data_IF_372851650647
#
_entry.id   IF_372851650647
#
_cell.length_a   1.000
_cell.length_b   1.000
_cell.length_c   1.000
_cell.angle_alpha   90.00
_cell.angle_beta   90.00
_cell.angle_gamma   90.00
#
_symmetry.space_group_name_H-M   'P 1'
#
loop_
_entity.id
_entity.type
_entity.pdbx_description
1 polymer ?
#
# COMPACT_ATOMS: atom_id res chain seq x y z
N UNK A 1 -44.15 -16.32 -20.39
CA UNK A 1 -42.80 -15.69 -21.24
C UNK A 1 -42.55 -14.41 -20.29
N UNK A 2 -41.50 -14.71 -19.43
CA UNK A 2 -40.58 -13.92 -18.28
C UNK A 2 -40.27 -13.27 -19.79
N UNK A 3 -39.76 -11.66 -19.32
CA UNK A 3 -39.06 -10.72 -20.76
C UNK A 3 -37.84 -11.29 -19.62
N UNK A 4 -36.90 -11.35 -20.56
CA UNK A 4 -35.38 -12.00 -20.01
C UNK A 4 -35.30 -10.18 -19.91
N UNK A 5 -34.85 -10.06 -19.01
CA UNK A 5 -34.34 -8.31 -18.95
C UNK A 5 -33.10 -8.09 -19.41
N UNK A 6 -33.23 -7.52 -21.18
CA UNK A 6 -31.65 -7.12 -21.57
C UNK A 6 -30.52 -7.23 -20.71
N UNK A 7 -29.60 -7.90 -20.85
CA UNK A 7 -28.40 -7.92 -19.90
C UNK A 7 -28.07 -6.33 -20.00
N UNK A 8 -27.63 -5.49 -18.78
CA UNK A 8 -27.33 -4.02 -18.53
C UNK A 8 -25.46 -3.97 -19.54
N UNK A 9 -25.37 -3.56 -20.42
CA UNK A 9 -23.79 -3.56 -20.74
C UNK A 9 -23.17 -1.90 -20.40
N UNK A 10 -22.48 -2.39 -19.77
CA UNK A 10 -21.62 -0.54 -19.58
C UNK A 10 -20.33 -0.60 -20.70
N UNK A 11 -19.49 -0.18 -20.86
CA UNK A 11 -18.18 0.38 -21.44
C UNK A 11 -17.14 -0.83 -20.37
N UNK A 12 -17.26 -0.31 -19.25
CA UNK A 12 -16.31 -0.46 -18.21
C UNK A 12 -16.74 -1.24 -17.27
N UNK A 13 -16.62 -2.33 -16.49
CA UNK A 13 -16.56 -3.06 -15.28
C UNK A 13 -15.71 -3.07 -14.29
N UNK A 14 -15.84 -2.67 -12.94
CA UNK A 14 -14.75 -2.40 -12.16
C UNK A 14 -15.12 -3.52 -11.28
N UNK A 15 -14.01 -4.30 -11.15
CA UNK A 15 -14.52 -5.32 -9.88
C UNK A 15 -13.74 -4.99 -8.76
N UNK A 16 -14.77 -4.34 -7.46
CA UNK A 16 -13.84 -4.16 -6.17
C UNK A 16 -13.84 -2.18 -6.12
N UNK A 17 -14.79 -1.52 -5.44
CA UNK A 17 -14.45 -0.32 -5.38
C UNK A 17 -13.51 0.25 -4.34
N UNK A 18 -12.65 -0.49 -3.81
CA UNK A 18 -11.26 -0.08 -3.05
C UNK A 18 -10.78 1.28 -4.02
N UNK A 19 -9.86 2.13 -3.31
CA UNK A 19 -8.71 3.24 -4.15
C UNK A 19 -8.76 3.04 -5.38
N UNK A 20 -8.06 2.07 -5.74
CA UNK A 20 -7.83 1.82 -6.83
C UNK A 20 -9.09 1.70 -8.05
N UNK A 21 -9.89 1.04 -7.57
CA UNK A 21 -11.15 1.20 -8.58
C UNK A 21 -12.35 2.19 -8.28
N UNK A 22 -12.46 3.02 -7.34
CA UNK A 22 -13.14 3.75 -7.73
C UNK A 22 -12.21 4.76 -8.50
N UNK A 23 -11.05 4.82 -7.96
CA UNK A 23 -10.53 6.14 -8.83
C UNK A 23 -10.44 5.60 -10.29
N UNK A 24 -10.22 4.38 -10.88
CA UNK A 24 -10.72 4.19 -12.06
C UNK A 24 -12.10 4.91 -12.93
N UNK A 25 -13.01 3.93 -12.18
CA UNK A 25 -14.39 4.57 -12.51
C UNK A 25 -14.38 6.33 -12.30
N UNK A 26 -13.74 6.76 -11.21
CA UNK A 26 -13.82 8.36 -11.26
C UNK A 26 -13.50 8.78 -12.81
N UNK A 27 -12.18 8.60 -13.43
CA UNK A 27 -11.60 8.93 -14.68
C UNK A 27 -12.37 8.45 -15.54
N UNK A 28 -12.27 7.15 -15.84
CA UNK A 28 -13.62 6.58 -16.92
C UNK A 28 -14.84 7.27 -16.78
N UNK A 29 -15.90 7.63 -16.02
CA UNK A 29 -17.15 8.36 -15.89
C UNK A 29 -16.81 9.70 -16.12
N UNK A 30 -15.72 10.61 -16.14
CA UNK A 30 -15.01 11.65 -16.68
C UNK A 30 -15.07 11.49 -17.76
N UNK A 31 -14.41 11.02 -18.34
CA UNK A 31 -13.85 10.67 -19.81
C UNK A 31 -15.76 10.58 -20.41
N UNK A 32 -16.61 10.33 -19.97
CA UNK A 32 -18.20 9.95 -20.57
C UNK A 32 -18.13 8.22 -20.76
N UNK A 33 -17.55 7.71 -20.23
CA UNK A 33 -17.85 5.99 -20.46
C UNK A 33 -18.38 5.82 -19.75
N UNK A 34 -19.66 4.67 -19.79
CA UNK A 34 -20.52 4.47 -18.89
C UNK A 34 -19.91 3.44 -17.77
N UNK A 35 -19.76 3.17 -16.68
CA UNK A 35 -18.87 2.31 -15.89
C UNK A 35 -19.95 1.88 -14.57
N UNK A 36 -19.88 0.27 -14.67
CA UNK A 36 -20.43 -0.48 -13.10
C UNK A 36 -19.04 -0.46 -12.21
N UNK A 37 -18.90 -0.03 -11.07
CA UNK A 37 -18.00 -0.26 -9.66
C UNK A 37 -19.22 -0.88 -9.34
N UNK A 38 -18.74 -2.14 -8.85
CA UNK A 38 -19.04 -3.22 -8.26
C UNK A 38 -18.53 -3.72 -6.61
N UNK A 39 -18.99 -3.80 -5.66
CA UNK A 39 -18.11 -4.16 -4.24
C UNK A 39 -19.14 -5.36 -3.18
N UNK A 40 -18.02 -6.33 -2.92
CA UNK A 40 -19.17 -6.91 -2.32
C UNK A 40 -19.75 -6.39 -1.03
N UNK A 41 -18.82 -5.40 -0.17
CA UNK A 41 -19.11 -4.36 0.71
C UNK A 41 -20.46 -3.82 0.33
N UNK A 42 -21.20 -2.51 1.63
CA UNK A 42 -21.73 -1.46 1.54
C UNK A 42 -20.88 -0.13 1.60
N UNK A 43 -21.00 0.91 1.32
CA UNK A 43 -19.83 2.12 1.76
C UNK A 43 -21.21 3.01 2.80
N UNK A 44 -20.61 3.49 3.82
CA UNK A 44 -18.71 3.12 3.87
C UNK A 44 -18.29 2.09 4.87
N UNK A 45 -17.10 1.81 4.49
CA UNK A 45 -16.95 0.32 5.34
C UNK A 45 -15.43 0.45 5.70
N UNK A 46 -15.32 -0.26 6.75
CA UNK A 46 -14.00 -0.78 7.56
C UNK A 46 -12.99 -1.15 5.98
N UNK A 47 -11.78 -1.03 6.31
CA UNK A 47 -10.82 -1.65 5.98
C UNK A 47 -9.31 -1.56 6.42
N UNK A 48 -8.76 -2.75 6.71
CA UNK A 48 -7.66 -2.95 7.73
C UNK A 48 -6.16 -1.96 6.87
N UNK A 49 -5.29 -0.93 7.28
CA UNK A 49 -4.71 0.07 7.16
C UNK A 49 -4.30 0.76 8.09
N UNK A 50 -2.85 1.33 8.00
CA UNK A 50 -2.23 2.29 8.41
C UNK A 50 -3.11 3.64 8.07
N UNK A 51 -3.43 4.23 7.20
CA UNK A 51 -4.03 4.91 6.67
C UNK A 51 -3.49 6.35 6.79
N UNK A 52 -1.76 5.74 6.33
CA UNK A 52 -0.55 6.35 5.66
C UNK A 52 -0.90 6.68 4.31
N UNK A 53 -0.58 8.57 3.58
CA UNK A 53 -0.47 8.65 2.26
C UNK A 53 0.89 9.41 2.52
N UNK A 54 1.85 8.69 1.32
CA UNK A 54 2.87 9.66 0.92
C UNK A 54 2.75 10.92 -0.17
N UNK A 55 3.24 11.97 0.05
CA UNK A 55 3.23 13.22 -0.44
C UNK A 55 2.84 13.76 -2.04
N UNK A 56 2.81 12.30 -2.74
CA UNK A 56 2.67 12.03 -3.89
C UNK A 56 0.76 11.85 -4.38
N UNK A 57 0.30 11.73 -3.21
CA UNK A 57 -1.41 11.87 -3.06
C UNK A 57 -1.37 13.36 -3.71
N UNK A 58 -0.49 14.49 -3.57
CA UNK A 58 -0.79 15.91 -4.25
C UNK A 58 -1.00 15.71 -5.61
N UNK A 59 -0.64 14.87 -6.67
CA UNK A 59 -1.11 14.70 -7.88
C UNK A 59 -2.41 14.83 -8.29
N UNK A 60 -3.48 14.27 -7.39
CA UNK A 60 -4.96 14.21 -7.74
C UNK A 60 -5.82 15.59 -7.06
N UNK A 61 -6.04 16.16 -8.22
CA UNK A 61 -6.93 17.34 -7.51
C UNK A 61 -8.13 17.10 -7.30
N UNK A 62 -8.70 16.30 -7.50
CA UNK A 62 -10.11 15.92 -6.70
C UNK A 62 -10.00 15.43 -5.76
N UNK A 63 -8.61 15.15 -4.92
CA UNK A 63 -8.36 14.25 -3.10
C UNK A 63 -7.58 16.13 -1.97
N UNK A 64 -7.63 16.56 -3.46
CA UNK A 64 -6.70 17.93 -2.59
C UNK A 64 -8.11 18.89 -2.55
N UNK A 65 -8.51 18.95 -3.09
CA UNK A 65 -9.75 19.86 -3.08
C UNK A 65 -10.61 19.83 -2.30
N UNK A 66 -10.78 18.84 -1.88
CA UNK A 66 -11.60 18.02 -0.41
C UNK A 66 -10.98 17.36 0.30
N UNK A 67 -9.68 17.98 0.93
CA UNK A 67 -8.88 17.00 2.05
C UNK A 67 -9.82 17.16 3.42
N UNK A 68 -11.05 18.27 3.87
CA UNK A 68 -11.53 18.43 5.25
C UNK A 68 -12.27 17.34 5.21
N UNK A 69 -12.94 16.94 4.06
CA UNK A 69 -13.59 15.66 4.14
C UNK A 69 -13.15 14.35 4.27
N UNK A 70 -12.24 14.13 4.66
CA UNK A 70 -10.92 12.67 5.05
C UNK A 70 -9.67 13.13 5.74
N UNK A 71 -8.92 13.86 5.71
CA UNK A 71 -8.03 14.44 6.39
C UNK A 71 -7.92 14.77 7.54
N UNK A 72 -7.23 13.25 8.71
CA UNK A 72 -7.36 13.45 10.05
C UNK A 72 -5.85 14.47 10.67
N UNK A 73 -4.53 13.86 9.83
CA UNK A 73 -3.95 14.92 10.34
C UNK A 73 -2.61 14.77 9.06
N UNK A 74 -1.95 16.15 9.13
CA UNK A 74 -0.51 16.42 8.13
C UNK A 74 0.61 16.39 9.22
N UNK A 75 1.28 15.69 8.58
CA UNK A 75 2.77 14.94 9.39
C UNK A 75 3.95 15.68 8.97
N UNK A 76 4.62 16.88 9.75
CA UNK A 76 5.64 17.61 9.43
C UNK A 76 7.21 16.88 10.36
N UNK A 77 6.83 16.00 10.88
CA UNK A 77 7.90 15.35 11.74
C UNK A 77 7.66 13.62 12.02
N UNK A 78 8.69 12.82 10.95
CA UNK A 78 8.88 11.94 10.96
C UNK A 78 9.78 10.87 12.14
N UNK A 79 10.07 10.20 12.75
CA UNK A 79 10.76 9.14 13.48
C UNK A 79 10.86 8.07 12.91
N UNK A 80 12.11 7.54 12.59
CA UNK A 80 12.35 6.32 12.44
C UNK A 80 13.45 5.63 13.35
N UNK A 81 13.06 4.65 14.15
CA UNK A 81 13.78 4.13 15.25
C UNK A 81 14.57 2.76 14.53
N UNK A 82 15.73 2.30 14.66
CA UNK A 82 16.56 1.45 14.90
C UNK A 82 15.71 0.02 15.82
N UNK A 83 16.81 -1.02 15.37
CA UNK A 83 16.18 -1.88 16.52
C UNK A 83 16.85 -1.65 18.01
N UNK A 84 17.76 -1.07 18.18
CA UNK A 84 18.41 -0.50 19.41
C UNK A 84 17.73 0.66 19.95
N UNK A 85 16.55 1.42 19.27
CA UNK A 85 15.94 2.44 19.86
C UNK A 85 16.84 3.69 19.62
N UNK A 86 17.59 3.68 18.40
CA UNK A 86 18.51 4.93 17.48
C UNK A 86 17.24 5.68 16.87
N UNK A 87 17.15 7.10 17.12
CA UNK A 87 16.25 7.63 15.51
C UNK A 87 16.76 8.65 15.01
N UNK A 88 16.48 8.27 13.96
CA UNK A 88 16.41 9.14 12.58
C UNK A 88 15.07 10.19 12.78
N UNK A 89 15.02 11.23 13.12
CA UNK A 89 14.48 12.25 13.71
C UNK A 89 14.40 13.58 12.73
N UNK A 90 13.20 13.72 11.95
CA UNK A 90 13.27 14.46 10.55
C UNK A 90 12.15 15.12 11.02
N UNK A 91 12.49 16.83 10.53
CA UNK A 91 11.20 17.65 11.09
C UNK A 91 11.22 18.45 9.43
N UNK A 92 10.24 18.51 8.57
CA UNK A 92 10.26 19.23 7.91
C UNK A 92 9.32 20.66 7.41
N UNK A 93 9.80 21.98 6.81
CA UNK A 93 9.10 22.68 6.90
C UNK A 93 7.11 22.62 6.31
N UNK A 94 7.29 21.70 5.21
CA UNK A 94 6.35 21.23 4.89
C UNK A 94 6.03 19.83 5.02
N UNK A 95 4.24 19.39 5.67
CA UNK A 95 3.74 18.47 5.46
C UNK A 95 4.20 17.45 4.40
N UNK A 96 5.25 16.13 4.46
CA UNK A 96 5.75 15.02 4.13
C UNK A 96 4.88 13.86 4.25
N UNK A 97 3.99 13.59 5.09
CA UNK A 97 3.13 12.62 5.07
C UNK A 97 1.67 12.94 5.43
N UNK A 98 0.50 12.20 5.26
CA UNK A 98 -1.08 12.43 5.49
C UNK A 98 -1.41 11.41 6.09
N UNK A 99 -1.92 11.46 7.22
CA UNK A 99 -2.98 10.63 8.15
C UNK A 99 -4.46 10.50 7.22
N UNK A 100 -5.35 9.42 7.45
CA UNK A 100 -6.23 8.83 7.02
C UNK A 100 -7.05 8.16 7.55
N UNK A 101 -8.73 8.12 7.89
CA UNK A 101 -8.88 6.81 8.33
C UNK A 101 -9.75 6.15 6.98
N UNK A 102 -9.73 5.34 6.66
CA UNK A 102 -10.29 4.72 5.36
C UNK A 102 -11.50 4.53 5.24
N UNK A 103 -12.13 4.21 6.28
CA UNK A 103 -14.04 4.30 6.64
C UNK A 103 -14.41 5.86 5.27
N UNK A 104 -13.89 7.24 5.89
CA UNK A 104 -14.26 8.30 4.98
C UNK A 104 -13.43 7.99 4.02
N UNK A 105 -11.85 7.85 3.86
CA UNK A 105 -11.86 8.12 2.60
C UNK A 105 -11.79 7.16 1.01
N UNK A 106 -12.43 6.13 1.82
CA UNK A 106 -12.84 4.99 0.50
C UNK A 106 -13.86 5.30 -0.10
N UNK A 107 -14.99 5.57 1.45
CA UNK A 107 -16.18 6.32 0.84
C UNK A 107 -16.52 7.22 -0.06
N UNK A 108 -15.72 8.33 0.36
CA UNK A 108 -15.16 9.87 -0.52
C UNK A 108 -15.24 9.56 -1.90
N UNK A 109 -14.18 8.44 -2.19
CA UNK A 109 -13.10 8.11 -3.32
C UNK A 109 -14.90 7.50 -4.20
N UNK A 110 -15.53 6.76 -3.29
CA UNK A 110 -16.54 5.94 -3.83
C UNK A 110 -17.69 7.53 -4.59
N UNK A 111 -18.09 8.21 -3.76
CA UNK A 111 -18.85 9.33 -3.67
C UNK A 111 -18.61 10.12 -5.28
N UNK A 112 -17.23 10.36 -5.49
CA UNK A 112 -16.47 10.86 -6.65
C UNK A 112 -16.48 10.62 -7.23
N UNK A 113 -16.66 9.31 -7.23
CA UNK A 113 -16.96 8.21 -9.11
C UNK A 113 -18.55 8.23 -9.13
N UNK A 114 -19.31 8.09 -8.30
CA UNK A 114 -20.81 8.30 -9.05
C UNK A 114 -21.23 9.92 -8.95
N UNK A 115 -20.87 10.83 -8.50
CA UNK A 115 -20.64 11.63 -8.99
C UNK A 115 -21.07 12.52 -10.54
N UNK A 116 -19.58 11.36 -11.14
CA UNK A 116 -19.07 11.88 -12.55
C UNK A 116 -20.00 10.44 -13.01
N UNK A 117 -20.77 10.02 -12.65
CA UNK A 117 -22.01 9.24 -13.38
C UNK A 117 -21.19 7.56 -13.22
N UNK A 118 -21.10 7.49 -12.50
CA UNK A 118 -20.58 5.92 -12.40
C UNK A 118 -21.71 4.98 -11.57
N UNK A 119 -21.79 3.92 -12.42
CA UNK A 119 -22.76 3.20 -11.75
C UNK A 119 -22.72 2.34 -10.61
N UNK A 120 -23.13 2.67 -8.91
CA UNK A 120 -22.32 1.60 -8.05
C UNK A 120 -23.28 0.57 -7.77
N UNK A 121 -22.63 -0.44 -7.76
CA UNK A 121 -23.64 -1.80 -7.33
C UNK A 121 -23.15 -2.35 -6.13
N UNK A 122 -23.03 -2.29 -4.86
CA UNK A 122 -22.34 -2.60 -3.64
C UNK A 122 -23.43 -3.83 -2.90
N UNK A 123 -22.72 -4.24 -1.91
CA UNK A 123 -23.01 -5.36 -0.83
C UNK A 123 -23.52 -6.93 -1.84
N UNK A 124 -22.74 -6.76 -2.97
CA UNK A 124 -22.65 -7.52 -3.87
C UNK A 124 -21.07 -7.93 -4.10
N UNK A 125 -20.64 -9.41 -4.88
CA UNK A 125 -19.44 -9.89 -5.40
C UNK A 125 -20.11 -9.97 -6.45
N UNK A 126 -18.69 -9.86 -7.67
CA UNK A 126 -18.68 -10.68 -8.56
C UNK A 126 -17.84 -12.27 -8.45
N UNK A 127 -18.98 -13.16 -8.92
CA UNK A 127 -18.71 -14.31 -8.82
C UNK A 127 -17.75 -14.81 -9.86
N UNK A 128 -18.18 -14.93 -10.87
CA UNK A 128 -17.17 -15.18 -12.38
C UNK A 128 -17.34 -14.06 -13.35
N UNK A 129 -16.61 -14.24 -14.43
CA UNK A 129 -16.38 -13.36 -15.79
C UNK A 129 -16.16 -14.66 -16.87
N UNK A 130 -17.16 -14.24 -18.13
CA UNK A 130 -15.83 -14.56 -19.28
C UNK A 130 -15.89 -13.17 -20.40
N UNK A 131 -14.82 -13.85 -20.90
CA UNK A 131 -14.23 -13.22 -22.29
C UNK A 131 -14.27 -13.60 -23.19
N UNK A 132 -15.37 -13.09 -24.12
CA UNK A 132 -15.40 -13.27 -25.38
C UNK A 132 -14.42 -12.09 -26.51
N UNK A 133 -14.98 -12.48 -27.81
CA UNK A 133 -13.97 -11.86 -28.29
C UNK A 133 -14.77 -10.25 -29.20
N UNK A 134 -15.96 -10.00 -28.10
CA UNK A 134 -16.78 -8.78 -28.31
C UNK A 134 -16.70 -8.35 -27.13
N UNK A 135 -17.41 -8.82 -26.05
CA UNK A 135 -17.31 -8.85 -24.80
C UNK A 135 -17.03 -8.93 -23.15
N UNK A 136 -17.11 -9.09 -22.15
CA UNK A 136 -16.78 -9.95 -20.98
C UNK A 136 -18.07 -10.12 -20.57
N UNK A 137 -18.77 -10.91 -19.78
CA UNK A 137 -19.87 -10.85 -19.30
C UNK A 137 -19.49 -11.06 -18.01
N UNK A 138 -20.23 -10.64 -16.88
CA UNK A 138 -20.03 -10.74 -15.52
C UNK A 138 -20.94 -11.09 -15.06
N UNK A 139 -21.24 -12.30 -14.08
CA UNK A 139 -21.98 -12.93 -13.22
C UNK A 139 -21.76 -12.38 -11.60
N UNK A 140 -22.62 -11.93 -10.94
CA UNK A 140 -22.96 -11.37 -9.91
C UNK A 140 -23.34 -12.66 -8.87
N UNK A 141 -22.79 -12.50 -7.20
CA UNK A 141 -23.50 -13.75 -6.52
C UNK A 141 -24.89 -13.95 -6.19
N UNK A 142 -25.27 -12.68 -6.59
CA UNK A 142 -26.99 -12.98 -5.98
C UNK A 142 -27.66 -13.69 -7.88
N UNK A 143 -26.79 -13.83 -8.71
CA UNK A 143 -27.10 -14.69 -9.80
C UNK A 143 -27.75 -13.60 -10.84
N UNK A 144 -27.59 -12.34 -10.74
CA UNK A 144 -27.33 -11.37 -11.88
C UNK A 144 -26.65 -11.43 -12.53
N UNK A 145 -26.67 -10.84 -13.83
CA UNK A 145 -25.58 -10.70 -14.99
C UNK A 145 -25.47 -9.57 -15.58
N UNK A 146 -24.35 -8.98 -16.08
CA UNK A 146 -24.28 -7.58 -16.66
C UNK A 146 -23.13 -8.06 -17.68
N UNK A 147 -23.10 -6.91 -18.41
CA UNK A 147 -21.49 -6.93 -19.47
C UNK A 147 -20.98 -5.89 -19.51
N UNK A 148 -19.70 -5.96 -20.68
CA UNK A 148 -18.87 -4.43 -20.61
C UNK A 148 -17.54 -4.81 -21.82
N UNK A 149 -17.29 -3.69 -22.33
CA UNK A 149 -15.79 -4.05 -23.07
C UNK A 149 -15.30 -4.29 -22.60
N UNK A 150 -14.92 -4.29 -21.11
CA UNK A 150 -13.36 -4.40 -20.41
C UNK A 150 -13.71 -4.85 -18.73
N UNK A 151 -13.22 -5.54 -18.33
CA UNK A 151 -12.86 -5.80 -16.92
C UNK A 151 -11.98 -5.11 -16.25
N UNK A 152 -11.91 -4.55 -15.73
CA UNK A 152 -10.80 -3.91 -14.38
C UNK A 152 -10.67 -4.57 -13.01
N UNK A 153 -9.86 -5.99 -12.47
CA UNK A 153 -9.90 -6.09 -11.26
C UNK A 153 -9.42 -5.37 -10.52
N UNK A 154 -10.37 -4.80 -9.41
CA UNK A 154 -9.86 -4.06 -8.15
C UNK A 154 -9.88 -4.15 -7.19
N UNK A 155 -10.13 -5.90 -6.83
CA UNK A 155 -10.31 -6.78 -5.84
C UNK A 155 -9.58 -6.61 -4.54
N UNK A 156 -8.89 -6.46 -4.75
CA UNK A 156 -6.89 -6.19 -3.87
C UNK A 156 -6.24 -7.50 -4.36
N UNK A 157 -5.59 -7.75 -2.45
CA UNK A 157 -4.51 -9.27 -2.85
C UNK A 157 -5.32 -10.40 -3.43
N UNK A 158 -6.48 -11.03 -3.53
CA UNK A 158 -7.24 -11.91 -3.80
C UNK A 158 -8.10 -11.64 -4.94
N UNK A 159 -7.87 -10.67 -5.96
CA UNK A 159 -8.74 -10.25 -6.98
C UNK A 159 -8.88 -11.64 -7.71
N UNK A 160 -10.21 -11.50 -8.47
CA UNK A 160 -10.51 -12.54 -9.37
C UNK A 160 -9.81 -12.54 -10.98
N UNK A 161 -9.99 -11.44 -11.31
CA UNK A 161 -9.12 -10.61 -12.91
C UNK A 161 -7.71 -11.51 -12.58
N UNK A 162 -6.76 -11.27 -11.98
CA UNK A 162 -5.67 -11.07 -11.27
C UNK A 162 -5.22 -12.80 -11.35
N UNK A 163 -6.00 -13.56 -10.70
CA UNK A 163 -6.13 -14.96 -10.48
C UNK A 163 -6.39 -15.46 -12.42
N UNK A 164 -7.70 -14.93 -13.47
CA UNK A 164 -7.50 -15.22 -14.23
C UNK A 164 -6.00 -14.76 -15.27
N UNK A 165 -5.64 -13.74 -15.43
CA UNK A 165 -4.11 -13.15 -16.03
C UNK A 165 -3.07 -14.11 -15.54
N UNK A 166 -3.24 -14.65 -14.36
CA UNK A 166 -1.96 -15.15 -13.83
C UNK A 166 -2.26 -16.79 -14.42
N UNK A 167 -3.58 -17.13 -14.39
CA UNK A 167 -3.61 -18.69 -15.35
C UNK A 167 -3.12 -18.89 -16.81
N UNK A 168 -3.34 -17.48 -17.28
CA UNK A 168 -3.26 -17.27 -18.95
C UNK A 168 -2.08 -17.02 -19.19
N UNK A 169 -1.35 -16.99 -18.33
CA UNK A 169 0.28 -15.96 -18.23
C UNK A 169 1.44 -17.41 -17.64
N UNK A 170 0.76 -18.39 -17.23
CA UNK A 170 1.55 -19.64 -16.57
C UNK A 170 2.06 -18.78 -15.26
N UNK A 171 1.91 -17.57 -14.60
CA UNK A 171 2.29 -17.42 -13.28
C UNK A 171 1.86 -18.10 -12.17
N UNK A 172 2.93 -18.17 -10.95
CA UNK A 172 2.66 -18.52 -9.70
C UNK A 172 0.59 -17.79 -9.43
N UNK A 173 0.31 -18.88 -9.18
CA UNK A 173 -1.87 -18.59 -8.56
C UNK A 173 -1.86 -18.03 -7.41
N UNK A 174 -0.92 -18.02 -6.63
CA UNK A 174 -0.87 -16.81 -5.45
C UNK A 174 0.44 -16.35 -5.40
N UNK A 175 0.04 -15.19 -4.89
CA UNK A 175 1.61 -14.47 -4.17
C UNK A 175 2.51 -15.52 -3.58
N UNK A 176 3.56 -15.30 -3.15
CA UNK A 176 4.76 -16.09 -2.92
C UNK A 176 4.53 -15.49 -1.59
N UNK A 177 4.66 -16.51 -0.46
CA UNK A 177 4.96 -16.18 1.66
C UNK A 177 6.29 -14.55 1.23
N UNK A 178 7.42 -14.52 0.38
CA UNK A 178 7.81 -13.78 0.68
C UNK A 178 7.70 -12.35 0.11
N UNK A 179 6.81 -12.66 -1.18
CA UNK A 179 5.76 -11.28 -1.57
C UNK A 179 4.35 -11.17 -0.65
N UNK A 180 4.49 -11.30 0.26
CA UNK A 180 2.97 -11.28 1.05
C UNK A 180 3.33 -10.98 2.18
N UNK A 181 3.42 -9.51 2.94
CA UNK A 181 3.04 -9.15 4.00
C UNK A 181 1.64 -9.49 5.02
N UNK A 182 2.26 -9.42 6.55
CA UNK A 182 1.23 -9.58 7.15
C UNK A 182 1.45 -8.50 8.05
N UNK A 183 0.05 -7.80 7.81
CA UNK A 183 0.04 -6.37 8.89
C UNK A 183 -1.14 -6.86 10.28
N UNK A 184 -1.10 -6.60 11.47
CA UNK A 184 -1.72 -6.36 12.08
C UNK A 184 -1.76 -5.34 12.72
N UNK A 185 -2.92 -4.53 12.95
CA UNK A 185 -3.12 -3.30 13.51
C UNK A 185 -4.14 -3.08 14.08
N UNK A 186 -4.53 -2.26 15.48
CA UNK A 186 -5.43 -1.31 15.87
C UNK A 186 -5.37 0.19 16.00
N UNK A 187 -6.64 0.72 15.82
CA UNK A 187 -6.73 2.02 16.31
C UNK A 187 -7.53 2.36 17.41
N UNK A 188 -6.65 3.04 18.76
CA UNK A 188 -7.84 3.46 19.43
C UNK A 188 -7.74 5.77 19.84
N UNK A 189 -9.05 5.82 19.93
CA UNK A 189 -8.94 7.68 20.38
C UNK A 189 -7.91 7.51 22.15
N UNK A 190 -6.84 8.25 21.68
CA UNK A 190 -5.89 8.52 23.46
C UNK A 190 -6.22 9.95 23.48
N UNK A 191 -7.33 10.58 23.16
CA UNK A 191 -7.82 12.10 23.44
C UNK A 191 -6.50 13.30 23.12
N UNK A 192 -7.14 14.26 22.45
CA UNK A 192 -6.78 15.23 22.39
C UNK A 192 -5.67 15.77 23.08
N UNK A 193 -5.87 15.70 24.01
CA UNK A 193 -4.88 16.58 25.00
C UNK A 193 -3.74 15.58 25.30
N UNK A 194 -3.71 14.15 25.50
CA UNK A 194 -2.56 13.15 24.92
C UNK A 194 -1.39 13.51 23.59
N UNK A 195 -2.60 13.72 22.33
CA UNK A 195 -2.05 14.14 20.99
C UNK A 195 -1.06 15.17 21.20
N UNK A 196 -1.69 16.37 21.83
CA UNK A 196 -0.92 17.66 21.46
C UNK A 196 -0.12 17.50 22.40
N UNK A 197 0.09 16.93 23.37
CA UNK A 197 1.32 17.30 24.95
C UNK A 197 2.51 16.26 24.25
N UNK A 198 2.29 14.53 23.18
CA UNK A 198 3.02 13.85 23.16
C UNK A 198 3.20 13.56 21.87
N UNK A 199 2.43 14.02 20.85
CA UNK A 199 2.87 14.37 19.26
C UNK A 199 2.84 15.14 18.47
N UNK A 200 2.73 16.69 19.21
CA UNK A 200 2.58 17.93 19.21
C UNK A 200 1.40 17.96 17.78
N UNK A 201 1.40 19.61 17.42
CA UNK A 201 0.86 20.29 16.36
C UNK A 201 0.64 19.31 15.50
N UNK A 202 2.06 19.15 14.84
CA UNK A 202 2.38 19.01 13.67
C UNK A 202 1.88 17.51 13.80
N UNK A 203 1.54 16.62 14.24
CA UNK A 203 1.44 15.24 14.52
C UNK A 203 2.74 14.46 14.21
N UNK A 204 3.21 13.63 14.78
CA UNK A 204 4.06 12.69 14.37
C UNK A 204 4.50 11.24 14.13
N UNK A 205 4.73 11.02 12.95
CA UNK A 205 4.24 9.72 12.42
C UNK A 205 5.50 9.09 12.68
N UNK A 206 5.27 7.65 13.34
CA UNK A 206 6.43 6.73 14.06
C UNK A 206 6.82 5.61 13.23
N UNK A 207 8.22 4.74 12.79
CA UNK A 207 8.11 3.89 12.47
C UNK A 207 9.36 3.23 13.03
N UNK A 208 9.47 1.78 13.28
CA UNK A 208 10.70 1.21 14.29
C UNK A 208 11.23 0.30 13.52
N UNK A 209 12.05 0.03 13.00
CA UNK A 209 12.43 -1.18 11.90
C UNK A 209 12.96 -2.25 12.85
N UNK A 210 12.49 -3.29 12.61
CA UNK A 210 13.51 -4.41 13.25
C UNK A 210 12.91 -5.05 14.57
N UNK A 211 11.89 -3.99 15.30
CA UNK A 211 12.00 -4.06 16.68
C UNK A 211 11.61 -5.49 17.12
N UNK A 212 12.53 -5.70 18.15
CA UNK A 212 12.91 -7.24 19.15
C UNK A 212 13.27 -7.64 17.60
N UNK A 213 14.17 -7.63 16.67
CA UNK A 213 14.41 -8.70 16.09
C UNK A 213 13.45 -9.08 14.52
N UNK A 214 12.38 -8.74 14.74
CA UNK A 214 11.34 -8.95 13.37
C UNK A 214 12.10 -8.08 12.27
N UNK A 215 12.06 -9.31 11.30
CA UNK A 215 12.57 -8.67 9.83
C UNK A 215 11.28 -8.20 9.11
N UNK A 216 10.89 -6.80 9.93
CA UNK A 216 9.71 -5.93 9.63
C UNK A 216 9.85 -4.62 10.28
N UNK A 217 9.00 -3.93 10.11
CA UNK A 217 8.50 -2.68 11.20
C UNK A 217 7.39 -2.29 12.04
N UNK A 218 7.34 -2.04 13.47
CA UNK A 218 6.16 -1.71 13.99
C UNK A 218 5.87 -0.17 13.32
N UNK A 219 4.47 0.57 13.50
CA UNK A 219 4.15 2.02 13.44
C UNK A 219 3.35 2.37 14.39
N UNK A 220 3.40 4.02 14.61
CA UNK A 220 2.48 4.43 15.51
C UNK A 220 2.20 6.08 14.51
N UNK A 221 1.05 6.00 14.06
CA UNK A 221 0.59 7.17 13.10
C UNK A 221 -0.54 7.70 13.81
N UNK A 222 -0.32 9.27 14.32
CA UNK A 222 -0.89 9.94 15.04
C UNK A 222 -1.82 10.54 13.82
N UNK A 223 -3.22 10.18 14.24
CA UNK A 223 -4.27 11.23 13.64
C UNK A 223 -5.01 12.26 14.46
N UNK A 224 -5.89 12.72 14.19
CA UNK A 224 -6.70 14.05 15.26
C UNK A 224 -6.46 13.58 16.48
N UNK A 225 -7.35 12.55 17.15
CA UNK A 225 -7.53 12.14 18.68
C UNK A 225 -7.19 10.68 18.38
N UNK A 226 -7.12 10.01 17.82
CA UNK A 226 -6.89 8.60 17.21
C UNK A 226 -5.34 8.30 16.86
N UNK A 227 -4.32 6.82 17.53
CA UNK A 227 -3.52 6.44 17.10
C UNK A 227 -4.20 5.24 16.45
N UNK A 228 -3.19 4.98 15.29
CA UNK A 228 -2.99 3.63 14.78
C UNK A 228 -1.82 3.14 15.09
N UNK A 229 -1.77 1.76 15.30
CA UNK A 229 -0.41 1.31 15.65
C UNK A 229 -0.68 0.21 15.28
N UNK A 230 0.30 -0.56 15.06
CA UNK A 230 1.13 -1.56 14.14
C UNK A 230 2.26 -1.96 13.85
N UNK A 231 1.83 -3.65 13.52
CA UNK A 231 3.21 -4.56 12.84
C UNK A 231 3.34 -4.55 11.49
N UNK A 232 4.53 -5.07 10.89
CA UNK A 232 4.13 -5.61 9.25
C UNK A 232 5.15 -6.00 9.50
N UNK A 233 5.21 -7.53 8.97
CA UNK A 233 6.55 -8.29 8.01
C UNK A 233 5.84 -9.25 7.06
N UNK A 234 6.94 -9.75 6.33
CA UNK A 234 6.50 -10.84 5.27
C UNK A 234 6.15 -12.43 6.00
N UNK A 235 5.43 -12.74 5.36
CA UNK A 235 4.66 -13.69 5.70
C UNK A 235 5.62 -15.20 6.10
N UNK A 236 6.70 -15.37 4.94
CA UNK A 236 7.28 -16.52 5.29
C UNK A 236 8.03 -16.29 6.87
N UNK A 237 8.14 -15.00 7.02
CA UNK A 237 8.98 -14.90 8.64
C UNK A 237 8.17 -15.01 9.48
N UNK A 238 6.44 -14.55 9.46
CA UNK A 238 5.69 -15.30 10.73
C UNK A 238 5.65 -16.55 10.47
N UNK A 239 5.76 -17.48 9.38
CA UNK A 239 5.60 -18.97 9.58
C UNK A 239 6.92 -19.44 10.29
N UNK A 240 7.98 -18.78 9.73
CA UNK A 240 9.10 -19.21 10.31
C UNK A 240 9.22 -19.38 11.71
N UNK A 241 8.82 -18.01 12.53
CA UNK A 241 8.96 -17.65 14.09
C UNK A 241 7.89 -18.55 14.43
N UNK A 242 6.85 -19.12 13.81
CA UNK A 242 5.88 -20.10 13.95
C UNK A 242 6.02 -21.33 14.45
N UNK A 243 6.94 -21.95 14.02
CA UNK A 243 7.37 -22.98 13.51
C UNK A 243 9.09 -22.88 14.72
N UNK A 244 9.57 -22.36 15.15
CA UNK A 244 10.59 -22.14 15.76
C UNK A 244 10.57 -21.56 17.34
N UNK A 245 9.48 -20.34 17.66
CA UNK A 245 9.52 -20.28 19.14
C UNK A 245 7.82 -21.13 18.90
N UNK A 246 7.87 -21.59 19.87
CA UNK A 246 6.46 -22.14 20.82
C UNK A 246 5.93 -21.60 21.44
N UNK A 247 4.79 -20.96 21.12
CA UNK A 247 3.93 -19.65 21.78
C UNK A 247 4.01 -18.31 21.25
N UNK A 248 4.91 -18.37 20.14
CA UNK A 248 4.95 -16.98 19.56
C UNK A 248 3.67 -16.95 18.87
N UNK A 249 3.27 -15.44 18.59
CA UNK A 249 1.89 -15.01 17.84
C UNK A 249 2.34 -13.55 17.45
N UNK A 250 2.07 -13.13 16.31
CA UNK A 250 1.82 -11.72 15.89
C UNK A 250 0.95 -10.67 16.72
N UNK A 251 0.19 -11.39 17.24
CA UNK A 251 -0.86 -10.75 18.00
C UNK A 251 -0.07 -10.42 19.68
N UNK A 252 0.31 -11.21 20.69
CA UNK A 252 1.14 -10.94 21.31
C UNK A 252 2.44 -10.16 20.57
N UNK A 253 3.06 -10.42 19.76
CA UNK A 253 4.15 -9.16 19.34
C UNK A 253 3.38 -8.12 19.23
N UNK A 254 2.66 -7.54 18.74
CA UNK A 254 1.74 -6.36 19.00
C UNK A 254 1.65 -5.49 20.15
N UNK A 255 1.47 -6.62 20.80
CA UNK A 255 0.84 -5.87 21.85
C UNK A 255 2.34 -6.00 22.89
N UNK A 256 3.14 -6.41 22.94
CA UNK A 256 4.44 -6.42 23.56
C UNK A 256 4.85 -4.69 22.78
N UNK A 257 5.26 -4.71 21.73
CA UNK A 257 5.12 -3.11 21.11
C UNK A 257 4.29 -2.09 21.76
N UNK A 258 3.21 -2.47 22.31
CA UNK A 258 2.68 -1.53 22.70
C UNK A 258 3.07 -1.15 24.16
N UNK A 259 3.57 -2.29 24.50
CA UNK A 259 3.67 -1.95 26.29
C UNK A 259 5.72 -1.40 26.09
N UNK A 260 6.23 -1.33 24.93
CA UNK A 260 7.41 -0.85 25.12
C UNK A 260 7.34 0.81 24.18
N UNK A 261 6.15 0.73 23.63
CA UNK A 261 5.38 2.49 23.15
C UNK A 261 4.97 2.80 24.79
N UNK A 262 4.51 2.65 25.57
CA UNK A 262 3.74 2.78 26.73
C UNK A 262 5.00 3.30 27.94
N UNK A 263 6.15 2.32 27.58
CA UNK A 263 7.41 2.61 28.42
C UNK A 263 8.38 4.02 28.04
N UNK A 264 8.01 3.77 26.66
CA UNK A 264 8.73 5.30 25.90
C UNK A 264 7.98 6.51 26.28
N UNK A 265 6.63 6.13 26.66
CA UNK A 265 5.60 7.56 26.95
C UNK A 265 5.23 7.63 25.66
N UNK A 266 5.07 7.23 24.07
CA UNK A 266 4.79 7.04 22.75
C UNK A 266 2.86 6.63 23.17
N UNK A 267 2.60 5.75 24.60
CA UNK A 267 1.30 5.50 24.21
C UNK A 267 0.27 5.76 25.45
N UNK A 268 -0.78 5.89 25.73
CA UNK A 268 -1.09 6.24 27.33
C UNK A 268 -1.23 5.14 28.16
N UNK A 269 -0.18 5.17 29.57
CA UNK A 269 -0.17 3.54 30.48
C UNK A 269 -1.09 3.34 30.63
N UNK A 270 -2.80 3.92 30.62
CA UNK A 270 -4.13 3.48 31.10
C UNK A 270 -4.84 3.00 30.41
N UNK A 271 -4.38 2.95 29.09
CA UNK A 271 -5.35 1.77 28.02
C UNK A 271 -4.68 0.80 27.79
N UNK A 272 -5.54 0.20 27.81
CA UNK A 272 -5.85 -1.46 27.59
C UNK A 272 -6.03 -1.67 26.11
N UNK A 273 -5.32 -2.95 25.72
CA UNK A 273 -6.12 -3.02 23.99
C UNK A 273 -6.18 -4.14 24.14
N UNK A 274 -8.19 -4.53 24.03
CA UNK A 274 -8.64 -5.60 23.59
C UNK A 274 -8.37 -6.07 22.32
N UNK A 275 -8.12 -8.05 22.54
CA UNK A 275 -7.76 -8.22 21.39
C UNK A 275 -8.81 -8.14 19.87
N UNK A 276 -10.19 -8.24 20.38
CA UNK A 276 -11.16 -7.40 19.48
C UNK A 276 -10.87 -6.49 18.24
N UNK A 277 -10.37 -5.37 19.05
CA UNK A 277 -9.63 -4.48 18.53
C UNK A 277 -8.44 -4.48 17.20
N UNK A 278 -7.81 -5.54 17.53
CA UNK A 278 -6.93 -6.03 16.42
C UNK A 278 -7.67 -6.43 14.79
N UNK A 279 -7.34 -5.81 13.92
CA UNK A 279 -7.39 -5.90 13.07
C UNK A 279 -6.44 -6.73 11.90
N UNK A 280 -6.30 -7.43 10.72
CA UNK A 280 -5.30 -7.34 10.10
C UNK A 280 -5.43 -7.40 8.80
N UNK A 281 -4.15 -6.97 7.95
CA UNK A 281 -4.81 -7.92 6.24
C UNK A 281 -3.18 -8.34 5.63
N UNK A 282 -3.34 -8.71 4.77
CA UNK A 282 -2.16 -9.54 3.39
C UNK A 282 -1.88 -8.46 2.47
N UNK A 283 -0.53 -8.21 2.64
CA UNK A 283 -0.67 -7.10 1.60
C UNK A 283 0.74 -7.57 0.20
N UNK A 284 0.55 -7.53 -0.81
CA UNK A 284 1.30 -7.83 -1.82
C UNK A 284 2.46 -6.88 -2.03
N UNK A 285 3.34 -7.02 -1.32
CA UNK A 285 5.00 -6.35 -1.47
C UNK A 285 5.74 -6.76 -2.66
N UNK A 286 5.46 -7.42 -3.91
CA UNK A 286 6.27 -8.02 -4.44
C UNK A 286 6.92 -7.19 -5.62
N UNK A 287 6.50 -6.14 -6.07
CA UNK A 287 6.83 -5.22 -7.10
C UNK A 287 5.92 -5.20 -8.16
N UNK A 288 4.98 -6.11 -8.14
CA UNK A 288 3.72 -6.09 -8.95
C UNK A 288 3.52 -7.40 -10.06
N UNK A 289 3.13 -7.40 -10.77
CA UNK A 289 2.64 -8.22 -11.74
C UNK A 289 3.84 -8.79 -12.99
N UNK A 290 4.62 -9.64 -13.30
CA UNK A 290 4.87 -9.76 -14.66
C UNK A 290 3.91 -9.32 -15.70
N UNK A 291 2.83 -9.39 -15.45
CA UNK A 291 2.01 -8.98 -16.76
C UNK A 291 0.41 -8.72 -15.71
N UNK A 292 0.30 -7.39 -16.06
CA UNK A 292 -0.84 -6.95 -15.52
C UNK A 292 -2.43 -6.97 -16.76
N UNK A 293 -2.24 -7.55 -17.43
CA UNK A 293 -3.27 -7.35 -18.43
C UNK A 293 -3.61 -8.46 -19.15
N UNK A 294 -4.49 -8.79 -20.00
CA UNK A 294 -5.19 -10.18 -20.80
C UNK A 294 -6.35 -9.35 -22.16
N UNK A 295 -6.65 -10.21 -22.78
CA UNK A 295 -7.80 -9.77 -23.51
C UNK A 295 -8.96 -8.96 -22.58
N UNK A 296 -8.81 -8.24 -23.09
CA UNK A 296 -10.72 -7.02 -22.24
C UNK A 296 -10.03 -7.46 -21.21
N UNK A 297 -8.88 -7.58 -20.33
CA UNK A 297 -9.02 -7.40 -18.70
C UNK A 297 -7.27 -6.69 -18.52
N UNK A 298 -7.49 -5.80 -17.29
CA UNK A 298 -6.68 -5.29 -16.86
C UNK A 298 -6.82 -5.38 -15.06
N UNK A 299 -5.70 -5.33 -14.01
CA UNK A 299 -5.47 -5.42 -12.88
C UNK A 299 -5.17 -4.01 -12.38
N UNK A 300 -5.88 -3.33 -11.44
CA UNK A 300 -4.95 -2.39 -10.71
C UNK A 300 -4.69 -2.57 -9.01
N UNK A 301 -4.27 -1.72 -8.38
CA UNK A 301 -3.97 -1.46 -7.00
C UNK A 301 -3.40 -2.90 -6.51
N UNK A 302 -3.55 -3.37 -5.31
CA UNK A 302 -3.06 -4.74 -4.85
C UNK A 302 -3.28 -5.83 -5.63
N UNK A 303 -3.96 -5.83 -6.51
CA UNK A 303 -4.45 -7.24 -7.32
C UNK A 303 -3.24 -7.37 -8.52
N UNK A 304 -3.11 -5.85 -8.64
CA UNK A 304 -1.60 -6.17 -9.76
C UNK A 304 -0.10 -6.09 -9.01
N UNK A 305 -0.49 -6.17 -7.57
CA UNK A 305 0.62 -6.06 -6.52
C UNK A 305 1.64 -4.90 -6.65
N UNK A 306 0.96 -3.86 -6.63
CA UNK A 306 1.39 -2.60 -6.58
C UNK A 306 1.17 -1.83 -5.34
N UNK A 307 2.38 -1.94 -4.42
CA UNK A 307 2.89 -2.41 -2.97
C UNK A 307 4.32 -1.75 -2.92
N UNK A 308 4.34 -0.64 -2.14
CA UNK A 308 6.00 -0.41 -1.78
C UNK A 308 6.69 -1.24 -1.23
N UNK A 309 7.66 -2.23 -1.77
CA UNK A 309 7.96 -3.19 -0.80
C UNK A 309 9.03 -2.77 0.60
N UNK A 310 9.36 -1.67 0.48
CA UNK A 310 9.95 -1.05 1.94
C UNK A 310 9.23 -0.47 2.96
N UNK A 311 8.21 0.16 2.15
CA UNK A 311 7.56 1.01 3.67
C UNK A 311 5.88 0.25 3.85
N UNK A 312 5.33 -0.50 3.21
CA UNK A 312 4.10 -1.02 2.48
C UNK A 312 2.93 0.36 2.37
N UNK A 313 3.59 0.88 1.58
CA UNK A 313 2.50 1.97 1.09
C UNK A 313 2.06 1.61 -0.09
N UNK A 314 0.29 1.66 -0.10
CA UNK A 314 0.13 1.19 -1.45
C UNK A 314 -1.37 2.67 -2.15
N UNK A 315 -1.17 3.31 -1.32
CA UNK A 315 -2.54 4.23 -1.54
C UNK A 315 -2.19 5.00 -2.84
N UNK A 316 -1.38 5.70 -2.64
CA UNK A 316 -0.70 6.07 -4.14
C UNK A 316 -0.96 5.18 -5.67
N UNK A 317 -0.17 4.15 -4.98
CA UNK A 317 0.42 3.12 -6.42
C UNK A 317 -1.45 2.30 -7.00
N UNK A 318 -2.38 2.64 -6.21
CA UNK A 318 -3.74 2.07 -6.29
C UNK A 318 -4.49 3.25 -6.86
N UNK A 319 -4.19 4.46 -6.55
CA UNK A 319 -4.58 5.41 -7.05
C UNK A 319 -4.11 6.02 -8.45
N UNK A 320 -2.87 5.62 -8.28
CA UNK A 320 -2.36 5.95 -9.99
C UNK A 320 -2.07 4.94 -10.88
N UNK A 321 -2.43 3.77 -10.87
CA UNK A 321 -3.06 2.84 -11.34
C UNK A 321 -3.72 2.88 -12.03
N UNK A 322 -5.02 3.10 -10.80
CA UNK A 322 -6.39 3.15 -11.55
C UNK A 322 -6.36 4.52 -12.33
N UNK A 323 -5.99 5.47 -11.86
CA UNK A 323 -5.55 6.76 -13.14
C UNK A 323 -5.24 6.11 -14.18
N UNK A 324 -4.19 5.73 -14.72
CA UNK A 324 -3.39 4.69 -15.78
C UNK A 324 -4.02 4.00 -16.33
N UNK A 325 -5.04 3.27 -15.78
CA UNK A 325 -5.92 2.39 -16.14
C UNK A 325 -6.80 3.20 -17.42
N UNK A 326 -7.63 4.02 -16.97
CA UNK A 326 -8.50 5.14 -17.33
C UNK A 326 -8.03 5.44 -18.79
N UNK A 327 -6.59 6.45 -18.37
CA UNK A 327 -6.31 7.24 -19.45
C UNK A 327 -5.65 6.30 -20.68
N UNK A 328 -5.04 4.87 -20.31
CA UNK A 328 -5.02 3.94 -21.47
C UNK A 328 -6.06 3.68 -22.35
N UNK A 329 -7.22 3.04 -21.50
CA UNK A 329 -9.13 3.07 -22.05
C UNK A 329 -9.51 4.08 -22.98
N UNK A 330 -9.43 5.90 -22.36
CA UNK A 330 -9.50 6.51 -22.89
C UNK A 330 -9.19 6.26 -24.39
N UNK A 331 -7.89 6.08 -24.97
CA UNK A 331 -7.08 6.08 -25.83
C UNK A 331 -7.79 4.54 -26.80
N UNK A 332 -7.75 3.52 -26.44
CA UNK A 332 -8.04 2.76 -27.00
C UNK A 332 -10.12 2.65 -27.12
N UNK A 333 -10.69 3.25 -26.70
CA UNK A 333 -12.08 3.00 -27.26
C UNK A 333 -12.21 4.23 -28.41
N UNK A 334 -11.38 5.09 -28.82
CA UNK A 334 -10.98 5.62 -29.96
C UNK A 334 -10.71 5.12 -31.07
N UNK A 335 -9.46 3.87 -30.74
CA UNK A 335 -9.57 2.82 -31.68
C UNK A 335 -9.70 1.70 -31.77
N UNK A 336 -10.78 1.09 -30.66
CA UNK A 336 -11.60 0.05 -30.99
C UNK A 336 -11.51 -1.48 -31.02
N UNK A 337 -10.22 -1.48 -29.84
CA UNK A 337 -9.55 -2.82 -30.12
C UNK A 337 -9.27 -2.80 -28.33
N UNK A 338 -9.39 -4.20 -27.58
CA UNK A 338 -9.61 -4.08 -26.08
C UNK A 338 -8.35 -5.83 -26.17
N UNK A 339 -7.53 -5.81 -27.51
CA UNK A 339 -6.73 -7.28 -27.13
C UNK A 339 -5.44 -7.07 -26.45
N UNK A 340 -4.96 -8.02 -25.37
CA UNK A 340 -3.81 -7.87 -24.67
C UNK A 340 -2.70 -7.18 -24.97
N UNK A 341 -2.59 -7.24 -26.29
CA UNK A 341 -1.15 -6.36 -27.05
C UNK A 341 -1.15 -5.08 -27.06
N UNK A 342 -2.87 -4.46 -26.76
CA UNK A 342 -3.52 -2.72 -26.99
C UNK A 342 -3.23 -2.19 -25.72
N UNK A 343 -3.97 -3.15 -24.64
CA UNK A 343 -3.80 -3.11 -23.55
C UNK A 343 -2.44 -3.29 -22.52
N UNK A 344 -1.43 -3.99 -23.36
CA UNK A 344 -0.02 -3.79 -22.72
C UNK A 344 0.55 -1.86 -22.67
N UNK A 345 -0.42 -0.91 -22.98
CA UNK A 345 0.03 0.37 -22.95
C UNK A 345 0.04 0.68 -21.88
N UNK A 346 -1.43 0.20 -20.99
CA UNK A 346 -1.20 0.33 -19.45
C UNK A 346 0.17 -0.22 -18.74
N UNK A 347 0.51 -1.59 -19.54
CA UNK A 347 1.54 -2.26 -18.41
C UNK A 347 2.72 -1.57 -18.54
N UNK A 348 2.88 -0.77 -19.74
CA UNK A 348 4.60 0.20 -20.21
C UNK A 348 4.15 1.46 -19.06
N UNK A 349 3.05 1.82 -19.00
CA UNK A 349 2.86 3.33 -18.67
C UNK A 349 2.98 3.06 -17.03
N UNK A 350 2.30 2.12 -16.11
CA UNK A 350 2.79 2.02 -14.65
C UNK A 350 4.52 1.40 -14.50
N UNK A 351 5.01 0.59 -15.38
CA UNK A 351 6.32 0.02 -15.47
C UNK A 351 7.11 0.91 -15.68
N UNK A 352 7.43 2.09 -16.37
CA UNK A 352 8.04 3.37 -17.00
C UNK A 352 7.97 4.20 -15.36
N UNK A 353 6.43 4.67 -15.44
CA UNK A 353 6.13 5.67 -14.53
C UNK A 353 7.07 5.08 -12.68
N UNK A 354 6.59 3.95 -12.21
CA UNK A 354 7.20 3.90 -10.84
C UNK A 354 7.41 1.90 -10.91
N UNK A 355 7.51 1.52 -11.88
CA UNK A 355 8.30 -0.03 -11.63
C UNK A 355 9.63 0.03 -11.24
N UNK A 356 10.26 0.65 -11.70
CA UNK A 356 11.65 0.54 -11.30
C UNK A 356 11.84 0.98 -9.74
N UNK A 357 11.09 2.02 -9.35
CA UNK A 357 10.73 2.20 -8.15
C UNK A 357 10.82 1.30 -7.03
N UNK A 358 9.56 0.61 -7.29
CA UNK A 358 9.23 -0.60 -6.66
C UNK A 358 10.60 -2.04 -6.64
N UNK A 359 11.58 -2.26 -7.71
CA UNK A 359 12.42 -2.84 -7.84
C UNK A 359 13.81 -2.40 -7.10
N UNK A 360 13.74 -0.67 -7.07
CA UNK A 360 14.66 -0.31 -5.82
C UNK A 360 14.82 -0.20 -4.34
N UNK A 361 13.42 -0.31 -4.13
CA UNK A 361 13.10 -0.38 -2.58
C UNK A 361 12.79 -1.64 -2.44
N UNK A 362 12.52 -2.65 -3.36
CA UNK A 362 12.86 -4.12 -2.69
C UNK A 362 14.65 -4.27 -1.82
N UNK A 363 15.07 -3.80 -3.02
CA UNK A 363 17.00 -3.81 -2.49
C UNK A 363 17.06 -3.11 -1.44
N UNK A 364 16.36 -1.60 -1.37
CA UNK A 364 16.46 -0.95 0.35
C UNK A 364 15.64 -1.79 1.69
N UNK A 365 14.68 -2.82 1.37
CA UNK A 365 13.99 -2.90 1.92
C UNK A 365 15.08 -4.21 2.76
N UNK A 366 15.91 -5.21 1.90
CA UNK A 366 16.82 -6.08 2.11
C UNK A 366 17.73 -5.47 2.56
N UNK A 367 18.63 -4.60 2.16
CA UNK A 367 19.86 -3.48 2.76
C UNK A 367 19.26 -3.27 4.23
N UNK A 368 18.12 -2.81 4.72
CA UNK A 368 17.72 -2.56 5.71
C UNK A 368 17.41 -3.42 6.97
N UNK A 369 17.02 -4.91 6.59
CA UNK A 369 16.68 -5.73 7.67
C UNK A 369 18.44 -6.48 7.60
N UNK A 370 19.14 -6.04 6.79
CA UNK A 370 20.27 -7.21 6.74
C UNK A 370 21.38 -6.12 7.79
N UNK A 371 21.40 -4.60 7.48
CA UNK A 371 22.63 -3.50 8.54
C UNK A 371 21.51 -2.62 8.67
N UNK A 372 20.15 -2.30 10.14
CA UNK A 372 19.59 -1.73 10.44
C UNK A 372 20.14 -0.84 11.34
N UNK A 373 20.85 -1.26 12.29
CA UNK A 373 21.94 -0.21 12.85
C UNK A 373 22.92 0.35 12.18
N UNK A 374 23.49 0.03 11.22
CA UNK A 374 24.64 0.60 10.07
C UNK A 374 23.72 2.17 9.33
N UNK A 375 22.93 1.33 8.96
CA UNK A 375 22.27 2.65 7.93
C UNK A 375 21.53 3.64 8.74
N UNK A 376 20.53 3.42 9.94
CA UNK A 376 20.24 4.09 10.90
C UNK A 376 21.34 4.89 11.85
N UNK A 377 22.57 4.62 11.87
CA UNK A 377 23.70 5.27 12.29
C UNK A 377 24.04 6.14 11.31
N UNK A 378 23.99 5.84 9.91
CA UNK A 378 24.28 6.63 9.16
C UNK A 378 23.24 7.47 8.96
N UNK A 379 22.21 7.44 8.51
CA UNK A 379 21.39 8.45 8.51
C UNK A 379 21.18 9.43 9.65
N UNK A 380 21.53 8.76 10.83
CA UNK A 380 21.33 10.10 12.07
C UNK A 380 22.45 11.33 11.56
N UNK A 381 23.75 11.33 11.06
CA UNK A 381 25.04 11.87 10.82
C UNK A 381 24.55 12.89 9.94
N UNK A 382 23.26 13.51 9.16
CA UNK A 382 23.58 14.92 8.59
C UNK A 382 21.86 14.96 8.18
N UNK A 383 21.43 16.35 7.79
CA UNK A 383 20.19 16.72 7.86
C UNK A 383 19.80 16.15 6.70
N UNK A 384 20.69 16.31 5.55
CA UNK A 384 20.08 15.61 4.15
C UNK A 384 20.07 14.37 4.00
N UNK A 385 20.68 13.82 4.77
CA UNK A 385 20.60 11.74 5.05
C UNK A 385 19.57 11.91 5.77
N UNK A 386 19.11 12.22 6.73
CA UNK A 386 17.67 11.90 7.36
C UNK A 386 16.46 12.61 6.94
N UNK A 387 16.49 13.31 5.81
CA UNK A 387 15.58 13.69 5.04
C UNK A 387 15.16 12.70 4.15
N UNK A 388 16.56 12.25 3.16
CA UNK A 388 16.41 10.86 2.29
C UNK A 388 15.59 9.88 3.16
N UNK A 389 16.15 9.68 4.31
CA UNK A 389 15.96 8.36 4.51
C UNK A 389 14.27 8.40 5.26
N UNK A 390 14.14 9.38 5.69
CA UNK A 390 12.76 9.71 5.93
C UNK A 390 11.56 9.47 4.60
N UNK A 391 12.10 10.21 3.60
CA UNK A 391 11.66 10.21 2.64
C UNK A 391 11.32 9.08 1.67
N UNK A 392 12.29 8.08 1.72
CA UNK A 392 12.51 6.57 1.17
C UNK A 392 11.31 6.09 1.86
N UNK A 393 11.59 5.69 3.06
CA UNK A 393 10.47 5.35 4.06
C UNK A 393 9.01 5.70 3.90
N UNK A 394 8.61 6.90 3.67
CA UNK A 394 7.03 7.50 3.49
C UNK A 394 6.96 7.21 2.41
N UNK A 395 7.82 6.57 1.40
CA UNK A 395 7.47 6.43 0.10
C UNK A 395 7.43 7.74 -1.20
N UNK A 396 7.91 8.62 -0.62
CA UNK A 396 7.92 10.15 -1.44
C UNK A 396 9.22 10.44 -1.85
N UNK A 397 9.81 9.18 -2.61
CA UNK A 397 11.59 9.39 -2.82
C UNK A 397 11.33 8.66 -4.68
N UNK A 398 11.89 9.48 -5.45
CA UNK A 398 12.18 8.67 -6.74
C UNK A 398 13.12 7.63 -6.95
N UNK A 399 12.94 6.60 -6.94
CA UNK A 399 14.19 5.27 -6.82
C UNK A 399 15.48 5.81 -7.60
N UNK A 400 15.36 6.58 -8.34
CA UNK A 400 16.89 7.06 -9.43
C UNK A 400 17.53 7.43 -8.44
N UNK A 401 17.08 8.57 -7.16
CA UNK A 401 17.83 9.23 -5.99
C UNK A 401 17.99 8.08 -5.08
N UNK A 402 17.26 7.26 -4.52
CA UNK A 402 17.50 5.74 -4.10
C UNK A 402 18.82 5.10 -4.32
N UNK A 403 18.39 4.70 -5.57
CA UNK A 403 19.57 3.87 -6.39
C UNK A 403 20.64 4.49 -6.54
N UNK A 404 20.99 6.09 -6.86
CA UNK A 404 22.67 6.83 -6.61
C UNK A 404 23.16 7.15 -5.16
N UNK A 405 22.21 6.99 -4.78
CA UNK A 405 22.68 7.20 -2.95
C UNK A 405 23.27 6.09 -2.20
N UNK A 406 22.24 5.22 -2.86
CA UNK A 406 22.95 3.76 -2.57
C UNK A 406 24.41 3.21 -2.63
N UNK A 407 24.25 3.29 -4.11
CA UNK A 407 25.47 3.18 -4.67
C UNK A 407 26.88 4.23 -4.05
N UNK A 408 26.31 5.13 -3.86
CA UNK A 408 27.27 6.75 -3.33
C UNK A 408 28.24 5.92 -2.09
N UNK A 409 27.26 5.36 -1.17
CA UNK A 409 27.21 4.78 0.23
C UNK A 409 28.05 3.63 0.02
N UNK A 410 27.46 3.01 -0.66
CA UNK A 410 28.96 1.78 -0.99
C UNK A 410 30.25 1.76 -1.66
N UNK A 411 29.92 3.24 -2.50
CA UNK A 411 31.66 3.71 -2.89
C UNK A 411 32.77 4.14 -1.29
N UNK A 412 31.55 4.95 -0.78
CA UNK A 412 32.29 5.69 0.38
C UNK A 412 32.84 4.92 1.43
N UNK A 413 32.57 3.38 1.20
CA UNK A 413 33.05 2.43 2.28
C UNK A 413 31.99 1.95 3.27
N UNK A 414 31.15 3.20 3.51
CA UNK A 414 30.44 2.70 4.59
C UNK A 414 29.53 1.63 4.86
N UNK A 415 29.59 0.55 3.25
CA UNK A 415 28.63 -0.67 3.30
C UNK A 415 29.81 -2.19 3.16
N UNK A 416 31.19 -0.98 2.92
CA UNK A 416 31.49 -1.88 2.40
C UNK A 416 32.73 -2.70 2.91
N UNK A 417 32.47 -3.01 4.50
CA UNK A 417 32.62 -3.89 5.23
C UNK A 417 31.55 -5.07 5.92
N UNK A 418 30.39 -4.44 5.78
CA UNK A 418 29.72 -5.25 6.08
C UNK A 418 28.90 -6.08 4.74
N UNK A 419 29.16 -5.74 3.80
CA UNK A 419 28.87 -6.13 2.17
C UNK A 419 30.17 -7.74 1.82
N UNK A 420 31.18 -7.36 2.52
CA UNK A 420 32.17 -7.94 2.68
C UNK A 420 31.92 -9.38 3.66
N UNK A 421 31.78 -8.79 4.94
CA UNK A 421 30.92 -9.99 5.86
C UNK A 421 30.13 -10.81 5.55
N UNK A 422 28.80 -10.17 4.93
CA UNK A 422 27.64 -10.75 4.10
C UNK A 422 28.37 -12.47 3.23
N UNK A 423 29.37 -11.59 2.08
CA UNK A 423 29.98 -12.31 0.87
C UNK A 423 30.71 -13.33 1.62
N UNK A 424 31.55 -13.52 2.59
CA UNK A 424 32.22 -14.14 3.24
C UNK A 424 32.21 -14.81 4.34
N UNK A 425 30.68 -14.79 4.64
CA UNK A 425 30.45 -15.36 5.95
C UNK A 425 30.95 -15.20 7.43
N UNK A 426 31.92 -14.10 7.34
CA UNK A 426 32.67 -14.10 8.85
C UNK A 426 31.94 -12.46 9.26
N UNK A 427 31.27 -12.79 10.38
CA UNK A 427 30.64 -11.46 11.09
C UNK A 427 31.88 -11.54 12.21
N UNK A 428 32.75 -10.31 11.59
CA UNK A 428 33.88 -9.38 12.81
C UNK A 428 32.59 -8.43 12.63
N UNK A 429 32.71 -8.31 14.14
CA UNK A 429 32.22 -6.80 14.83
C UNK A 429 32.86 -5.51 13.93
N UNK A 430 32.12 -4.18 13.94
CA UNK A 430 32.32 -3.39 13.09
C UNK A 430 33.25 -2.66 14.52
N UNK A 431 34.15 -2.20 14.22
CA UNK A 431 34.98 -1.46 15.01
C UNK A 431 34.48 0.18 15.16
N UNK A 432 34.26 0.60 16.36
CA UNK A 432 33.56 1.71 17.04
C UNK A 432 33.75 3.25 15.91
N UNK A 433 33.38 3.61 15.02
CA UNK A 433 33.21 4.47 14.72
C UNK A 433 33.21 5.69 14.90
N UNK A 434 32.99 5.78 16.22
CA UNK A 434 32.98 7.37 16.92
C UNK A 434 33.66 7.29 18.12
N UNK A 435 34.93 8.22 17.59
CA UNK A 435 35.72 8.61 18.37
C UNK A 435 36.33 9.86 17.48
#
# INVERSE_FOLDING_TARGET
>A
QEARSSLKHYDVVVAGAGPSGATAAYYLAKQGKSVALIDRAKFPREKACGGGLCVHIEEFDHIISNWDDFLESKCQRGIVYGPEFLPVDYVSEKPFFYNIRRLQFDNKLVEYAVAEGATLIEGIAVKDFEVSEDKVSVKLRNGDELSGEVIIGAGGSYDLVSKRIREIENMPMNWRDEDIAMALYFEVDVGREFMDEVYGEERISMAHIKYDGLDGYGWSFSKDTVLNVGIGCPRNIIKKLKSEKKGWSERKYLLDYVETLKEQGWFPKDIEIDRKMISGANIPVGMGMSCTVGDRMMVVGDAGGFVSPLSGEGLYYALDSGRLAAESLDVLFSEGDFKKQDLMHYHRAWSSKWGDDLEWLKVGWHLLMVMPNSLIKYAALDEETKEFFTHMFVGSMPAAKIKNKVLALIAKGVLKHEVLSLMTGNKQTVPDLVS
#
